data_IF_606738926500
#
_entry.id   IF_606738926500
#
_cell.length_a   1.000
_cell.length_b   1.000
_cell.length_c   1.000
_cell.angle_alpha   90.00
_cell.angle_beta   90.00
_cell.angle_gamma   90.00
#
_symmetry.space_group_name_H-M   'P 1'
#
loop_
_entity.id
_entity.type
_entity.pdbx_description
1 polymer ?
#
# COMPACT_ATOMS: atom_id res chain seq x y z
N UNK A 1 15.59 -11.50 -15.47
CA UNK A 1 14.38 -10.84 -15.24
C UNK A 1 14.09 -9.31 -15.99
N UNK A 2 13.53 -8.86 -16.37
CA UNK A 2 13.27 -8.00 -17.22
C UNK A 2 11.98 -6.87 -17.06
N UNK A 3 12.70 -5.83 -16.10
CA UNK A 3 11.44 -5.22 -15.63
C UNK A 3 11.56 -3.96 -16.86
N UNK A 4 9.88 -4.17 -17.43
CA UNK A 4 9.67 -3.29 -18.21
C UNK A 4 9.69 -2.00 -17.60
N UNK A 5 10.24 -1.07 -17.92
CA UNK A 5 10.59 0.15 -17.39
C UNK A 5 9.45 1.56 -17.59
N UNK A 6 8.38 1.00 -18.58
CA UNK A 6 6.57 1.47 -18.32
C UNK A 6 5.69 1.04 -17.40
N UNK A 7 5.81 -0.35 -16.48
CA UNK A 7 5.40 -0.56 -15.74
C UNK A 7 5.47 -0.71 -14.51
N UNK A 8 4.51 0.47 -13.30
CA UNK A 8 4.61 1.27 -12.03
C UNK A 8 4.05 -0.21 -11.57
N UNK A 9 5.35 -0.26 -9.92
CA UNK A 9 5.06 -0.79 -9.06
C UNK A 9 4.49 -0.54 -7.70
N UNK A 10 3.61 -1.00 -7.06
CA UNK A 10 3.10 -0.61 -6.31
C UNK A 10 3.34 -1.85 -5.13
N UNK A 11 3.79 -1.15 -3.65
CA UNK A 11 3.67 -1.65 -2.29
C UNK A 11 2.52 -0.92 -1.34
N UNK A 12 2.36 -2.21 -0.50
CA UNK A 12 2.12 -1.35 0.90
C UNK A 12 3.20 -0.66 1.56
N UNK A 13 3.00 0.09 2.66
CA UNK A 13 3.72 0.85 3.89
C UNK A 13 3.00 1.38 4.71
N UNK A 14 3.79 0.84 5.85
CA UNK A 14 3.22 1.13 7.08
C UNK A 14 3.82 2.88 7.16
N UNK A 15 2.96 3.69 8.40
CA UNK A 15 3.81 4.75 8.50
C UNK A 15 3.92 4.58 9.91
N UNK A 16 4.01 3.74 10.77
CA UNK A 16 3.90 3.62 12.21
C UNK A 16 4.53 2.79 12.52
N UNK A 17 5.06 1.78 11.46
CA UNK A 17 6.11 0.90 11.54
C UNK A 17 6.99 0.57 10.34
N UNK A 18 8.02 -0.30 10.28
CA UNK A 18 9.10 -0.12 9.68
C UNK A 18 8.40 -1.20 8.39
N UNK A 19 7.02 -1.56 8.56
CA UNK A 19 6.84 -2.50 7.65
C UNK A 19 6.83 -2.04 6.26
N UNK A 20 7.41 -2.92 4.91
CA UNK A 20 7.00 -2.88 3.95
C UNK A 20 6.25 -3.93 2.96
N UNK A 21 5.78 -3.56 3.02
CA UNK A 21 4.47 -4.90 1.84
C UNK A 21 5.47 -5.59 0.36
N UNK A 22 4.50 -6.26 -0.24
CA UNK A 22 5.46 -6.90 -1.15
C UNK A 22 5.11 -5.68 -2.10
N UNK A 23 6.10 -6.06 -3.48
CA UNK A 23 5.79 -5.25 -5.04
C UNK A 23 4.70 -5.88 -5.62
N UNK A 24 3.40 -5.11 -6.05
CA UNK A 24 2.93 -5.84 -7.31
C UNK A 24 2.72 -4.57 -8.32
N UNK A 25 2.42 -5.27 -9.28
CA UNK A 25 2.16 -4.43 -10.65
C UNK A 25 1.15 -3.61 -10.49
N UNK A 26 -0.25 -4.22 -10.00
CA UNK A 26 -1.33 -3.45 -9.82
C UNK A 26 -1.61 -3.24 -8.29
N UNK A 27 -2.36 -1.86 -8.34
CA UNK A 27 -2.52 -1.12 -7.35
C UNK A 27 -3.15 -1.73 -6.73
N UNK A 28 -4.82 -2.51 -6.91
CA UNK A 28 -5.58 -2.60 -5.97
C UNK A 28 -4.78 -3.92 -5.03
N UNK A 29 -4.02 -4.84 -5.58
CA UNK A 29 -2.93 -6.12 -4.45
C UNK A 29 -2.15 -5.09 -3.56
N UNK A 30 -1.47 -4.28 -3.63
CA UNK A 30 -0.81 -3.09 -2.55
C UNK A 30 -2.23 -2.51 -1.64
N UNK A 31 -3.15 -1.78 -2.11
CA UNK A 31 -3.97 -1.54 -1.47
C UNK A 31 -4.39 -2.68 -0.57
N UNK A 32 -4.53 -4.00 -0.61
CA UNK A 32 -5.19 -5.18 -0.15
C UNK A 32 -4.51 -5.38 0.87
N UNK A 33 -2.86 -5.48 0.42
CA UNK A 33 -1.77 -5.50 1.74
C UNK A 33 -2.06 -4.49 2.48
N UNK A 34 -2.11 -3.38 2.15
CA UNK A 34 -1.92 -2.36 3.23
C UNK A 34 -3.13 -2.22 3.85
N UNK A 35 -4.69 -2.67 3.95
CA UNK A 35 -5.81 -2.89 4.56
C UNK A 35 -5.43 -4.14 5.10
N UNK A 36 -4.77 -5.08 4.84
CA UNK A 36 -4.93 -5.95 5.71
C UNK A 36 -3.70 -5.72 6.68
N UNK A 37 -2.71 -5.21 6.77
CA UNK A 37 -1.59 -4.86 7.92
C UNK A 37 -2.68 -3.49 8.55
N UNK A 38 -3.15 -2.60 7.94
CA UNK A 38 -4.05 -1.36 9.00
C UNK A 38 -4.75 -2.54 9.59
N UNK A 39 -5.59 -3.28 9.49
CA UNK A 39 -6.56 -4.09 10.13
C UNK A 39 -6.02 -5.11 11.31
N UNK A 40 -5.04 -5.74 10.83
CA UNK A 40 -4.17 -6.39 11.78
C UNK A 40 -3.74 -6.13 12.93
N UNK A 41 -3.36 -4.75 12.77
CA UNK A 41 -1.97 -4.07 13.63
C UNK A 41 -2.56 -2.78 14.29
N UNK A 42 -3.77 -2.32 13.87
CA UNK A 42 -4.24 -0.86 13.97
C UNK A 42 -3.86 0.12 13.62
N UNK A 43 -2.53 0.06 12.61
CA UNK A 43 -1.56 1.08 11.90
C UNK A 43 -2.42 1.63 11.08
N UNK A 44 -1.99 3.56 10.63
CA UNK A 44 -2.34 4.19 9.51
C UNK A 44 -0.97 3.51 8.29
N UNK A 45 -2.00 2.82 7.59
CA UNK A 45 -0.73 2.52 6.08
C UNK A 45 -1.23 3.22 4.74
N UNK A 46 -0.35 3.34 3.65
CA UNK A 46 -0.42 3.91 2.36
C UNK A 46 -0.10 2.73 1.34
N UNK A 47 0.00 3.20 -0.10
CA UNK A 47 0.50 3.02 -0.77
C UNK A 47 1.26 3.56 -1.68
N UNK A 48 2.72 3.31 -1.93
CA UNK A 48 3.67 3.84 -2.44
C UNK A 48 3.90 3.48 -3.88
N UNK A 49 4.85 3.57 -4.45
CA UNK A 49 5.06 3.20 -5.76
C UNK A 49 6.79 2.88 -5.72
N UNK A 50 7.46 2.69 -7.03
CA UNK A 50 8.62 2.08 -6.80
C UNK A 50 10.11 3.14 -6.99
N UNK A 51 9.70 4.60 -6.57
CA UNK A 51 9.98 5.20 -6.72
C UNK A 51 9.74 5.98 -4.69
N UNK A 52 9.30 4.98 -3.59
CA UNK A 52 8.68 5.37 -2.71
C UNK A 52 8.04 6.81 -2.72
N UNK A 53 7.17 7.21 -3.62
CA UNK A 53 6.65 8.14 -3.71
C UNK A 53 4.97 7.59 -3.08
N UNK A 54 4.04 8.05 -2.47
CA UNK A 54 2.85 7.92 -1.70
C UNK A 54 1.93 8.56 -2.87
N UNK A 55 1.06 6.84 -3.13
CA UNK A 55 -0.06 7.16 -4.13
C UNK A 55 -0.94 8.34 -3.50
N UNK A 56 -1.65 9.43 -4.03
CA UNK A 56 -2.79 10.05 -3.45
C UNK A 56 -3.92 8.96 -3.40
N UNK A 57 -4.63 9.75 -2.11
CA UNK A 57 -6.03 8.94 -1.96
C UNK A 57 -5.48 7.39 -1.47
N UNK A 58 -4.15 6.96 -1.20
CA UNK A 58 -4.18 5.40 -0.72
C UNK A 58 -4.00 5.05 0.37
N UNK A 59 -4.11 6.32 1.49
CA UNK A 59 -3.81 6.32 2.50
C UNK A 59 -5.16 5.69 3.67
N UNK A 60 -5.15 4.20 4.13
CA UNK A 60 -5.53 3.61 5.18
C UNK A 60 -6.00 4.13 6.83
N UNK A 61 -6.82 3.96 7.52
CA UNK A 61 -6.67 4.31 9.07
C UNK A 61 -7.23 3.31 9.42
N UNK A 62 -7.26 2.92 10.58
CA UNK A 62 -7.67 1.73 11.32
C UNK A 62 -9.37 3.11 11.60
N UNK A 63 -10.52 1.70 11.64
CA UNK A 63 -11.43 2.32 12.09
C UNK A 63 -12.21 3.05 10.99
N UNK A 64 -11.78 3.01 9.46
CA UNK A 64 -12.33 3.37 8.23
C UNK A 64 -13.36 2.42 7.55
N UNK A 65 -13.57 1.77 8.18
CA UNK A 65 -14.72 1.10 7.63
C UNK A 65 -15.35 1.72 6.36
N UNK A 66 -15.81 1.35 5.12
CA UNK A 66 -16.81 1.32 3.78
C UNK A 66 -17.84 2.38 4.72
N UNK A 67 -17.68 3.68 3.64
CA UNK A 67 -19.34 3.82 3.61
C UNK A 67 -19.57 2.85 2.51
N UNK A 68 -20.58 2.17 2.86
CA UNK A 68 -21.41 1.71 2.01
C UNK A 68 -22.31 2.70 0.63
#
# INVERSE_FOLDING_TARGET
MSQDPGQLRYRGRCVECPWVGRQFVRYRLADAAARHHTNAHHHTTCVVDQYDLRIAGSMVRPGGARKA
#
